data_IF_036969499586
#
_entry.id   IF_036969499586
#
_cell.length_a   1.000
_cell.length_b   1.000
_cell.length_c   1.000
_cell.angle_alpha   90.00
_cell.angle_beta   90.00
_cell.angle_gamma   90.00
#
_symmetry.space_group_name_H-M   'P 1'
#
loop_
_entity.id
_entity.type
_entity.pdbx_description
1 polymer ?
2 non-polymer ?
3 water ?
#
# COMPACT_ATOMS: atom_id res chain seq x y z
N UNK A 22 -8.46 -16.67 -11.37
CA UNK A 22 -9.25 -15.54 -10.91
C UNK A 22 -8.39 -14.30 -10.66
N UNK A 23 -8.95 -13.31 -9.97
CA UNK A 23 -8.26 -12.04 -9.74
C UNK A 23 -7.12 -12.16 -8.75
N UNK A 24 -7.06 -13.26 -8.00
CA UNK A 24 -5.95 -13.48 -7.08
C UNK A 24 -4.79 -14.19 -7.76
N UNK A 25 -4.94 -14.48 -9.06
CA UNK A 25 -3.95 -15.30 -9.77
C UNK A 25 -3.53 -14.69 -11.09
N UNK A 26 -3.01 -13.45 -11.05
CA UNK A 26 -2.64 -12.77 -12.29
C UNK A 26 -1.25 -13.14 -12.82
N UNK A 27 -0.49 -13.91 -12.05
CA UNK A 27 0.93 -14.09 -12.35
C UNK A 27 1.25 -14.87 -13.62
N UNK A 28 0.47 -15.92 -13.92
CA UNK A 28 0.62 -16.54 -15.24
C UNK A 28 0.44 -15.55 -16.39
N UNK A 29 -0.53 -14.65 -16.30
CA UNK A 29 -0.72 -13.67 -17.36
C UNK A 29 0.45 -12.71 -17.48
N UNK A 30 0.91 -12.16 -16.35
CA UNK A 30 2.12 -11.34 -16.35
C UNK A 30 3.27 -12.11 -17.04
N UNK A 31 3.44 -13.38 -16.67
CA UNK A 31 4.52 -14.18 -17.22
C UNK A 31 4.41 -14.28 -18.74
N UNK A 32 3.19 -14.43 -19.25
CA UNK A 32 2.97 -14.51 -20.68
C UNK A 32 3.31 -13.18 -21.38
N UNK A 33 2.95 -12.05 -20.76
CA UNK A 33 3.28 -10.74 -21.32
C UNK A 33 4.78 -10.46 -21.29
N UNK A 34 5.44 -10.76 -20.18
CA UNK A 34 6.89 -10.55 -20.14
C UNK A 34 7.57 -11.28 -21.30
N UNK A 35 7.07 -12.48 -21.58
CA UNK A 35 7.64 -13.32 -22.63
C UNK A 35 7.20 -12.93 -24.03
N UNK A 36 5.90 -12.67 -24.19
CA UNK A 36 5.30 -12.48 -25.52
C UNK A 36 5.02 -11.04 -25.93
N UNK A 37 4.74 -10.16 -24.96
CA UNK A 37 4.39 -8.77 -25.27
C UNK A 37 4.82 -7.84 -24.15
N UNK A 38 6.13 -7.73 -23.90
CA UNK A 38 6.56 -6.99 -22.70
C UNK A 38 6.24 -5.50 -22.73
N UNK A 39 6.10 -4.91 -23.90
CA UNK A 39 5.70 -3.51 -24.03
C UNK A 39 4.52 -3.46 -25.01
N UNK A 40 3.33 -3.24 -24.49
CA UNK A 40 2.11 -3.49 -25.26
C UNK A 40 1.23 -2.24 -25.33
N UNK A 41 0.57 -1.99 -26.46
CA UNK A 41 -0.31 -0.83 -26.56
C UNK A 41 -1.77 -1.24 -26.70
N UNK A 42 -2.62 -0.67 -25.85
CA UNK A 42 -4.04 -0.96 -25.85
C UNK A 42 -4.70 0.11 -26.69
N UNK A 43 -5.26 -0.28 -27.84
CA UNK A 43 -5.78 0.70 -28.78
C UNK A 43 -7.11 1.30 -28.33
N UNK A 44 -7.84 0.61 -27.46
CA UNK A 44 -9.12 1.17 -27.00
C UNK A 44 -8.84 2.29 -26.03
N UNK A 45 -8.08 1.97 -25.00
CA UNK A 45 -7.81 2.92 -23.92
C UNK A 45 -6.60 3.81 -24.21
N UNK A 46 -5.90 3.51 -25.30
CA UNK A 46 -4.72 4.26 -25.70
C UNK A 46 -3.69 4.36 -24.57
N UNK A 47 -3.33 3.21 -24.02
CA UNK A 47 -2.34 3.16 -22.98
C UNK A 47 -1.34 2.03 -23.20
N UNK A 48 -0.08 2.32 -22.89
CA UNK A 48 0.96 1.32 -22.91
C UNK A 48 1.02 0.54 -21.58
N UNK A 49 1.30 -0.75 -21.66
CA UNK A 49 1.56 -1.56 -20.47
C UNK A 49 2.98 -2.12 -20.53
N UNK A 50 3.71 -2.03 -19.43
CA UNK A 50 5.11 -2.42 -19.41
C UNK A 50 5.28 -3.48 -18.31
N UNK A 51 5.93 -4.60 -18.63
CA UNK A 51 5.93 -5.77 -17.75
C UNK A 51 7.29 -6.26 -17.24
N UNK A 52 8.39 -5.86 -17.88
CA UNK A 52 9.72 -6.34 -17.48
C UNK A 52 10.32 -5.46 -16.39
N UNK A 53 11.07 -6.08 -15.48
CA UNK A 53 11.68 -5.33 -14.38
C UNK A 53 12.46 -4.07 -14.81
N UNK A 54 13.41 -4.19 -15.74
CA UNK A 54 14.17 -3.01 -16.13
C UNK A 54 13.29 -1.89 -16.72
N UNK A 55 12.32 -2.28 -17.55
CA UNK A 55 11.42 -1.32 -18.16
C UNK A 55 10.53 -0.65 -17.11
N UNK A 56 9.91 -1.47 -16.28
CA UNK A 56 9.07 -0.95 -15.20
C UNK A 56 9.85 0.02 -14.31
N UNK A 57 11.05 -0.37 -13.90
CA UNK A 57 11.81 0.44 -12.95
C UNK A 57 12.22 1.78 -13.59
N UNK A 58 12.59 1.74 -14.87
CA UNK A 58 12.92 2.96 -15.58
C UNK A 58 11.73 3.91 -15.68
N UNK A 59 10.57 3.39 -16.09
CA UNK A 59 9.37 4.22 -16.19
C UNK A 59 9.08 4.92 -14.85
N UNK A 60 9.08 4.11 -13.80
CA UNK A 60 8.66 4.55 -12.48
C UNK A 60 9.64 5.55 -11.90
N UNK A 61 10.93 5.34 -12.16
CA UNK A 61 11.96 6.17 -11.56
C UNK A 61 12.39 7.39 -12.36
N UNK A 62 12.13 7.38 -13.67
CA UNK A 62 12.69 8.42 -14.51
C UNK A 62 11.79 9.64 -14.47
N UNK A 63 12.01 10.51 -13.48
CA UNK A 63 11.18 11.70 -13.33
C UNK A 63 11.35 12.67 -14.49
N UNK A 64 12.50 12.64 -15.15
CA UNK A 64 12.75 13.56 -16.26
C UNK A 64 11.88 13.23 -17.48
N UNK A 65 11.60 11.95 -17.69
CA UNK A 65 10.87 11.49 -18.88
C UNK A 65 9.42 11.11 -18.63
N UNK A 66 9.08 10.78 -17.39
CA UNK A 66 7.76 10.22 -17.10
C UNK A 66 7.13 10.92 -15.90
N UNK A 67 6.04 11.66 -16.15
CA UNK A 67 5.37 12.50 -15.16
C UNK A 67 4.35 11.76 -14.31
N UNK A 68 4.14 12.25 -13.08
CA UNK A 68 3.15 11.64 -12.19
C UNK A 68 1.91 12.50 -12.12
N UNK A 69 1.94 13.63 -12.82
CA UNK A 69 0.78 14.53 -12.82
C UNK A 69 -0.33 13.95 -13.68
N UNK A 70 -1.44 13.59 -13.05
CA UNK A 70 -2.51 12.86 -13.74
C UNK A 70 -3.69 13.78 -14.08
N UNK A 78 -5.51 18.03 -5.66
CA UNK A 78 -6.06 17.62 -4.38
C UNK A 78 -5.55 16.24 -3.99
N UNK A 79 -4.69 15.68 -4.84
CA UNK A 79 -4.13 14.36 -4.62
C UNK A 79 -2.80 14.40 -3.86
N UNK A 80 -2.38 15.59 -3.51
CA UNK A 80 -1.13 15.78 -2.76
C UNK A 80 0.07 15.28 -3.58
N UNK A 81 1.13 14.86 -2.89
CA UNK A 81 2.45 14.68 -3.51
C UNK A 81 2.56 13.54 -4.53
N UNK A 82 1.71 12.53 -4.41
CA UNK A 82 1.82 11.35 -5.27
C UNK A 82 1.52 11.72 -6.72
N UNK A 83 0.84 12.83 -6.92
CA UNK A 83 0.52 13.28 -8.28
C UNK A 83 1.13 14.65 -8.61
N UNK A 84 2.26 14.93 -7.98
CA UNK A 84 2.98 16.17 -8.22
C UNK A 84 4.32 15.85 -8.86
N UNK A 85 4.83 16.77 -9.67
CA UNK A 85 6.16 16.65 -10.21
C UNK A 85 7.05 17.64 -9.47
N UNK A 86 8.36 17.52 -9.62
CA UNK A 86 9.21 18.62 -9.17
C UNK A 86 8.84 19.86 -9.97
N UNK A 87 9.06 21.05 -9.43
CA UNK A 87 9.66 21.26 -8.10
C UNK A 87 8.65 21.22 -6.95
N UNK A 88 7.35 21.28 -7.23
CA UNK A 88 6.35 21.29 -6.17
C UNK A 88 6.52 20.07 -5.27
N UNK A 89 6.79 18.91 -5.88
CA UNK A 89 6.90 17.67 -5.13
C UNK A 89 8.08 17.70 -4.17
N UNK A 90 9.19 18.22 -4.66
CA UNK A 90 10.43 18.29 -3.91
C UNK A 90 10.19 19.01 -2.59
N UNK A 91 9.57 20.18 -2.68
CA UNK A 91 9.35 21.02 -1.50
C UNK A 91 8.50 20.33 -0.43
N UNK A 92 7.38 19.75 -0.83
CA UNK A 92 6.50 19.10 0.12
C UNK A 92 7.12 17.80 0.65
N UNK A 93 7.66 16.97 -0.24
CA UNK A 93 8.26 15.70 0.20
C UNK A 93 9.31 15.94 1.28
N UNK A 94 10.17 16.93 1.08
CA UNK A 94 11.24 17.13 2.06
C UNK A 94 10.70 17.51 3.43
N UNK A 95 9.59 18.25 3.47
CA UNK A 95 8.96 18.61 4.73
C UNK A 95 8.33 17.40 5.43
N UNK A 96 7.65 16.53 4.66
CA UNK A 96 6.92 15.43 5.28
C UNK A 96 7.79 14.22 5.65
N UNK A 97 9.01 14.15 5.11
CA UNK A 97 9.94 13.09 5.53
C UNK A 97 10.10 13.04 7.03
N UNK A 98 10.03 14.22 7.66
CA UNK A 98 10.22 14.35 9.10
C UNK A 98 9.20 13.55 9.91
N UNK A 99 8.08 13.19 9.29
CA UNK A 99 7.02 12.47 9.99
C UNK A 99 7.20 10.94 10.00
N UNK A 100 8.18 10.45 9.23
CA UNK A 100 8.42 9.00 9.08
C UNK A 100 9.85 8.53 9.39
N UNK A 101 10.60 9.34 10.13
CA UNK A 101 11.98 9.02 10.48
C UNK A 101 12.03 7.79 11.36
N UNK A 102 13.20 7.15 11.43
CA UNK A 102 13.29 5.98 12.29
C UNK A 102 12.96 6.32 13.76
N UNK A 103 13.28 7.53 14.19
CA UNK A 103 12.96 7.97 15.55
C UNK A 103 11.45 7.96 15.82
N UNK A 104 10.67 8.47 14.88
CA UNK A 104 9.21 8.49 15.02
C UNK A 104 8.61 7.07 15.02
N UNK A 105 9.06 6.23 14.10
CA UNK A 105 8.60 4.83 14.04
C UNK A 105 8.87 4.13 15.35
N UNK A 106 10.07 4.34 15.89
CA UNK A 106 10.44 3.72 17.17
C UNK A 106 9.45 4.14 18.25
N UNK A 107 9.10 5.42 18.21
CA UNK A 107 8.22 6.04 19.18
C UNK A 107 6.84 5.40 19.20
N UNK A 108 6.41 4.91 18.04
CA UNK A 108 5.05 4.42 17.87
C UNK A 108 4.93 2.88 17.91
N UNK A 109 6.05 2.18 17.87
CA UNK A 109 6.05 0.72 17.85
C UNK A 109 5.26 0.16 19.04
N UNK A 110 5.52 0.67 20.25
CA UNK A 110 4.71 0.34 21.43
C UNK A 110 3.22 0.35 21.14
N UNK A 111 2.70 1.46 20.61
CA UNK A 111 1.26 1.59 20.40
C UNK A 111 0.72 0.69 19.29
N UNK A 112 1.53 0.44 18.27
CA UNK A 112 1.11 -0.45 17.20
C UNK A 112 1.01 -1.87 17.74
N UNK A 113 1.92 -2.22 18.63
CA UNK A 113 1.90 -3.53 19.29
C UNK A 113 0.66 -3.70 20.14
N UNK A 114 0.31 -2.67 20.90
CA UNK A 114 -0.85 -2.72 21.77
C UNK A 114 -2.13 -2.88 20.95
N UNK A 115 -2.24 -2.14 19.86
CA UNK A 115 -3.38 -2.23 18.97
C UNK A 115 -3.50 -3.65 18.40
N UNK A 116 -2.38 -4.19 17.95
CA UNK A 116 -2.34 -5.52 17.39
C UNK A 116 -2.83 -6.54 18.43
N UNK A 117 -2.28 -6.46 19.63
CA UNK A 117 -2.66 -7.42 20.67
C UNK A 117 -4.14 -7.34 20.99
N UNK A 118 -4.69 -6.13 20.96
CA UNK A 118 -6.11 -5.92 21.27
C UNK A 118 -7.03 -6.52 20.21
N UNK A 119 -6.64 -6.40 18.94
CA UNK A 119 -7.39 -7.01 17.85
C UNK A 119 -7.42 -8.52 18.02
N UNK A 120 -6.25 -9.10 18.25
CA UNK A 120 -6.11 -10.54 18.39
C UNK A 120 -6.96 -11.09 19.53
N UNK A 121 -6.97 -10.38 20.67
CA UNK A 121 -7.74 -10.79 21.83
C UNK A 121 -9.20 -11.07 21.51
N UNK A 122 -9.76 -10.31 20.58
CA UNK A 122 -11.17 -10.46 20.19
C UNK A 122 -11.47 -11.81 19.53
N UNK A 123 -10.49 -12.38 18.82
CA UNK A 123 -10.73 -13.67 18.16
C UNK A 123 -9.81 -14.80 18.61
N UNK A 124 -9.12 -14.58 19.73
CA UNK A 124 -8.13 -15.50 20.27
C UNK A 124 -8.66 -16.91 20.61
N UNK A 125 -9.96 -17.02 20.86
CA UNK A 125 -10.54 -18.29 21.27
C UNK A 125 -11.30 -19.07 20.21
N UNK A 126 -11.32 -18.54 18.99
CA UNK A 126 -12.16 -19.09 17.95
C UNK A 126 -11.45 -20.12 17.08
N UNK A 127 -12.20 -21.10 16.60
CA UNK A 127 -11.64 -22.18 15.82
C UNK A 127 -11.56 -21.77 14.35
N UNK A 128 -12.35 -20.76 13.99
CA UNK A 128 -12.37 -20.20 12.65
C UNK A 128 -12.58 -18.69 12.71
N UNK A 129 -11.96 -17.97 11.79
CA UNK A 129 -12.17 -16.53 11.71
C UNK A 129 -11.69 -16.00 10.37
N UNK A 130 -12.18 -14.81 10.03
CA UNK A 130 -11.79 -14.12 8.81
C UNK A 130 -10.60 -13.22 9.15
N UNK A 131 -9.43 -13.53 8.59
CA UNK A 131 -8.23 -12.76 8.85
C UNK A 131 -8.39 -11.30 8.39
N UNK A 132 -9.16 -11.10 7.32
CA UNK A 132 -9.34 -9.74 6.81
C UNK A 132 -10.24 -8.94 7.76
N UNK A 133 -11.50 -9.36 7.90
CA UNK A 133 -12.45 -8.57 8.69
C UNK A 133 -11.98 -8.36 10.13
N UNK A 134 -11.42 -9.41 10.72
CA UNK A 134 -11.09 -9.39 12.14
C UNK A 134 -9.73 -8.79 12.47
N UNK A 135 -8.85 -8.69 11.49
CA UNK A 135 -7.46 -8.37 11.79
C UNK A 135 -6.83 -7.38 10.81
N UNK A 136 -6.60 -7.82 9.57
CA UNK A 136 -5.83 -6.97 8.65
C UNK A 136 -6.58 -5.74 8.16
N UNK A 137 -7.91 -5.80 8.06
CA UNK A 137 -8.71 -4.62 7.68
C UNK A 137 -8.72 -3.50 8.74
N UNK A 138 -9.05 -3.83 9.98
CA UNK A 138 -9.10 -2.75 10.98
C UNK A 138 -7.74 -2.20 11.42
N UNK A 139 -6.70 -3.04 11.39
CA UNK A 139 -5.42 -2.67 11.99
C UNK A 139 -4.82 -1.35 11.45
N UNK A 140 -4.69 -1.22 10.12
CA UNK A 140 -4.01 -0.01 9.63
C UNK A 140 -4.81 1.27 9.88
N UNK A 141 -6.13 1.15 9.88
CA UNK A 141 -7.01 2.28 10.16
C UNK A 141 -6.84 2.79 11.57
N UNK A 142 -6.83 1.87 12.54
CA UNK A 142 -6.63 2.25 13.93
C UNK A 142 -5.26 2.87 14.10
N UNK A 143 -4.25 2.27 13.49
CA UNK A 143 -2.90 2.80 13.61
C UNK A 143 -2.80 4.22 13.07
N UNK A 144 -3.32 4.46 11.87
CA UNK A 144 -3.15 5.77 11.24
C UNK A 144 -3.97 6.84 11.95
N UNK A 145 -5.11 6.44 12.50
CA UNK A 145 -5.92 7.41 13.21
C UNK A 145 -5.14 7.92 14.44
N UNK A 146 -4.49 7.02 15.15
CA UNK A 146 -3.71 7.40 16.32
C UNK A 146 -2.45 8.17 15.93
N UNK A 147 -1.86 7.78 14.80
CA UNK A 147 -0.71 8.51 14.28
C UNK A 147 -1.10 9.88 13.73
N UNK A 148 -2.36 10.04 13.34
CA UNK A 148 -2.86 11.35 12.87
C UNK A 148 -3.51 12.16 13.97
N UNK A 149 -3.43 11.66 15.21
CA UNK A 149 -3.93 12.40 16.35
C UNK A 149 -5.44 12.52 16.40
N UNK A 150 -6.14 11.58 15.78
CA UNK A 150 -7.59 11.55 15.85
C UNK A 150 -8.01 11.31 17.29
N UNK A 151 -8.77 12.24 17.88
CA UNK A 151 -9.17 12.04 19.27
C UNK A 151 -9.96 10.74 19.41
N UNK A 152 -9.68 10.00 20.48
CA UNK A 152 -10.26 8.66 20.66
C UNK A 152 -11.79 8.68 20.70
N UNK A 153 -12.35 9.81 21.10
CA UNK A 153 -13.80 9.94 21.14
C UNK A 153 -14.40 10.29 19.77
N UNK A 154 -13.61 10.11 18.71
CA UNK A 154 -14.12 10.36 17.35
C UNK A 154 -13.71 9.27 16.37
N UNK A 155 -13.33 8.12 16.92
CA UNK A 155 -12.85 7.00 16.14
C UNK A 155 -13.84 6.40 15.12
N UNK A 156 -15.14 6.35 15.43
CA UNK A 156 -16.08 5.70 14.50
C UNK A 156 -16.35 6.54 13.26
N UNK A 157 -16.41 7.84 13.45
CA UNK A 157 -16.65 8.77 12.36
C UNK A 157 -15.48 8.66 11.40
N UNK A 158 -14.30 8.52 11.97
CA UNK A 158 -13.08 8.42 11.18
C UNK A 158 -13.03 7.11 10.39
N UNK A 159 -13.32 6.01 11.08
CA UNK A 159 -13.40 4.71 10.42
C UNK A 159 -14.41 4.73 9.28
N UNK A 160 -15.57 5.37 9.50
CA UNK A 160 -16.61 5.47 8.48
C UNK A 160 -16.11 6.15 7.22
N UNK A 161 -15.36 7.23 7.39
CA UNK A 161 -14.70 7.91 6.28
C UNK A 161 -13.71 7.00 5.55
N UNK A 162 -12.92 6.25 6.32
CA UNK A 162 -11.93 5.34 5.72
C UNK A 162 -12.60 4.25 4.90
N UNK A 163 -13.78 3.83 5.33
CA UNK A 163 -14.56 2.84 4.58
C UNK A 163 -15.01 3.40 3.25
N UNK A 164 -15.51 4.63 3.29
CA UNK A 164 -15.99 5.29 2.09
C UNK A 164 -14.87 5.50 1.08
N UNK A 165 -13.64 5.66 1.59
CA UNK A 165 -12.50 5.91 0.71
C UNK A 165 -12.17 4.72 -0.20
N UNK A 166 -12.56 3.53 0.24
CA UNK A 166 -12.27 2.32 -0.53
C UNK A 166 -13.53 1.65 -1.07
N UNK A 167 -14.62 2.39 -1.13
CA UNK A 167 -15.86 1.87 -1.69
C UNK A 167 -15.79 1.88 -3.21
N UNK A 168 -16.41 0.88 -3.83
CA UNK A 168 -16.35 0.73 -5.27
C UNK A 168 -17.32 1.67 -5.98
N UNK A 169 -16.94 2.14 -7.19
CA UNK A 169 -17.81 2.97 -8.02
C UNK A 169 -19.04 2.20 -8.45
N UNK A 170 -19.14 0.96 -7.97
CA UNK A 170 -20.24 0.04 -8.28
C UNK A 170 -21.62 0.70 -8.34
N UNK A 171 -22.48 0.21 -9.22
CA UNK A 171 -22.14 -0.86 -10.17
C UNK A 171 -23.13 -0.89 -11.33
N UNK A 172 -22.60 -0.77 -12.55
CA UNK A 172 -21.17 -0.60 -12.74
C UNK A 172 -20.87 0.27 -13.96
N UNK A 173 -20.12 1.34 -13.74
CA UNK A 173 -19.70 2.24 -14.81
C UNK A 173 -20.88 2.75 -15.64
N UNK A 174 -22.08 2.56 -15.11
CA UNK A 174 -23.29 2.97 -15.82
C UNK A 174 -23.57 4.45 -15.58
N UNK A 175 -22.56 5.29 -15.83
CA UNK A 175 -22.68 6.73 -15.67
C UNK A 175 -23.16 7.13 -14.28
N UNK A 176 -23.28 6.14 -13.39
CA UNK A 176 -23.55 6.38 -11.98
C UNK A 176 -22.23 6.69 -11.30
N UNK A 177 -21.14 6.63 -12.07
CA UNK A 177 -19.83 7.03 -11.60
C UNK A 177 -19.90 8.50 -11.19
N UNK A 178 -20.77 9.25 -11.86
CA UNK A 178 -20.98 10.66 -11.53
C UNK A 178 -21.39 10.78 -10.06
N UNK A 179 -22.19 9.82 -9.59
CA UNK A 179 -22.64 9.79 -8.22
C UNK A 179 -21.51 9.43 -7.27
N UNK A 180 -20.87 8.29 -7.52
CA UNK A 180 -19.74 7.85 -6.72
C UNK A 180 -18.75 8.99 -6.49
N UNK A 181 -18.33 9.63 -7.56
CA UNK A 181 -17.40 10.75 -7.48
C UNK A 181 -17.95 11.88 -6.62
N UNK A 182 -19.27 12.02 -6.58
CA UNK A 182 -19.90 13.05 -5.76
C UNK A 182 -19.83 12.67 -4.28
N UNK A 183 -19.99 11.38 -4.01
CA UNK A 183 -19.92 10.87 -2.65
C UNK A 183 -18.48 10.84 -2.17
N UNK A 184 -17.55 10.79 -3.13
CA UNK A 184 -16.13 10.83 -2.82
C UNK A 184 -15.73 12.26 -2.46
N UNK A 185 -16.23 13.22 -3.22
CA UNK A 185 -15.98 14.63 -2.92
C UNK A 185 -16.56 14.95 -1.55
N UNK A 186 -17.79 14.52 -1.33
CA UNK A 186 -18.47 14.71 -0.05
C UNK A 186 -17.60 14.19 1.08
N UNK A 187 -17.16 12.93 0.95
CA UNK A 187 -16.32 12.30 1.96
C UNK A 187 -15.03 13.08 2.20
N UNK A 188 -14.38 13.46 1.10
CA UNK A 188 -13.11 14.17 1.18
C UNK A 188 -13.27 15.56 1.80
N UNK A 189 -14.39 16.22 1.51
CA UNK A 189 -14.65 17.55 2.05
C UNK A 189 -14.92 17.45 3.55
N UNK A 190 -15.53 16.35 3.98
CA UNK A 190 -15.74 16.10 5.41
C UNK A 190 -14.42 15.77 6.09
N UNK A 191 -13.54 15.05 5.40
CA UNK A 191 -12.20 14.77 5.94
C UNK A 191 -11.40 16.04 6.10
N UNK A 192 -11.43 16.89 5.07
CA UNK A 192 -10.74 18.17 5.09
C UNK A 192 -11.10 19.01 6.31
N UNK A 193 -12.40 19.22 6.54
CA UNK A 193 -12.86 19.99 7.69
C UNK A 193 -12.46 19.35 9.02
N UNK A 194 -12.50 18.02 9.06
CA UNK A 194 -12.12 17.30 10.27
C UNK A 194 -10.63 17.51 10.54
N UNK A 195 -9.81 17.31 9.51
CA UNK A 195 -8.37 17.52 9.66
C UNK A 195 -8.07 18.97 10.02
N UNK A 196 -8.84 19.90 9.46
CA UNK A 196 -8.66 21.32 9.77
C UNK A 196 -8.78 21.51 11.28
N UNK A 197 -9.80 20.89 11.86
CA UNK A 197 -10.01 20.97 13.30
C UNK A 197 -8.86 20.40 14.10
N UNK A 198 -8.38 19.22 13.72
CA UNK A 198 -7.26 18.60 14.43
C UNK A 198 -6.00 19.43 14.30
N UNK A 199 -5.78 19.99 13.11
CA UNK A 199 -4.63 20.86 12.89
C UNK A 199 -4.62 22.02 13.91
N UNK A 200 -5.77 22.68 14.08
CA UNK A 200 -5.85 23.80 15.02
C UNK A 200 -5.59 23.33 16.44
N UNK A 201 -6.14 22.17 16.76
CA UNK A 201 -5.94 21.57 18.08
C UNK A 201 -4.46 21.37 18.36
N UNK A 202 -3.75 20.78 17.39
CA UNK A 202 -2.33 20.46 17.59
C UNK A 202 -1.45 21.71 17.64
N UNK A 203 -1.91 22.79 17.03
CA UNK A 203 -1.24 24.07 17.19
C UNK A 203 -1.23 24.53 18.66
N UNK A 204 -2.32 24.28 19.36
CA UNK A 204 -2.44 24.69 20.76
C UNK A 204 -1.83 23.67 21.72
N UNK A 205 -2.05 22.39 21.44
CA UNK A 205 -1.55 21.32 22.29
C UNK A 205 -0.94 20.20 21.45
N UNK A 206 0.33 20.37 21.05
CA UNK A 206 1.02 19.35 20.26
C UNK A 206 1.28 18.09 21.07
N UNK A 207 1.25 16.95 20.38
CA UNK A 207 1.63 15.66 20.94
C UNK A 207 2.59 15.01 19.95
N UNK A 208 2.69 13.67 19.96
CA UNK A 208 3.73 12.95 19.23
C UNK A 208 3.26 12.40 17.90
N UNK A 209 2.18 12.96 17.39
CA UNK A 209 1.56 12.48 16.18
C UNK A 209 2.11 13.23 14.97
N UNK A 210 1.80 12.72 13.79
CA UNK A 210 2.27 13.31 12.53
C UNK A 210 1.83 14.76 12.36
N UNK A 211 0.60 15.07 12.74
CA UNK A 211 0.05 16.42 12.58
C UNK A 211 0.80 17.42 13.46
N UNK A 212 1.05 17.04 14.72
CA UNK A 212 1.87 17.85 15.61
C UNK A 212 3.23 18.13 14.98
N UNK A 213 3.85 17.09 14.46
CA UNK A 213 5.18 17.20 13.86
C UNK A 213 5.19 18.20 12.70
N UNK A 214 4.18 18.15 11.84
CA UNK A 214 4.15 19.01 10.66
C UNK A 214 3.63 20.42 10.94
N UNK A 215 3.08 20.66 12.13
CA UNK A 215 2.64 22.03 12.46
C UNK A 215 3.60 22.75 13.42
N UNK A 216 4.58 22.04 13.95
CA UNK A 216 5.60 22.70 14.76
C UNK A 216 6.26 23.81 13.95
N UNK A 221 12.95 26.01 9.22
CA UNK A 221 12.05 26.09 8.08
C UNK A 221 11.00 24.97 8.10
N UNK A 222 10.67 24.46 6.92
CA UNK A 222 9.71 23.38 6.79
C UNK A 222 8.29 23.62 7.29
N UNK A 223 7.58 24.53 6.62
CA UNK A 223 6.27 24.94 7.11
C UNK A 223 5.13 24.97 6.11
N UNK A 224 4.44 23.86 6.04
CA UNK A 224 3.32 23.66 5.15
C UNK A 224 2.10 24.48 5.55
N UNK A 225 1.30 24.86 4.57
CA UNK A 225 0.02 25.50 4.87
C UNK A 225 -1.04 24.41 4.99
N UNK A 226 -2.22 24.79 5.47
CA UNK A 226 -3.30 23.84 5.64
C UNK A 226 -3.75 23.29 4.31
N UNK A 227 -3.66 24.13 3.26
CA UNK A 227 -4.03 23.72 1.91
C UNK A 227 -3.13 22.62 1.37
N UNK A 228 -1.95 22.47 1.95
CA UNK A 228 -1.05 21.37 1.59
C UNK A 228 -1.13 20.25 2.62
N UNK A 229 -1.31 20.62 3.89
CA UNK A 229 -1.31 19.62 4.95
C UNK A 229 -2.55 18.75 4.92
N UNK A 230 -3.71 19.37 4.68
CA UNK A 230 -4.95 18.60 4.64
C UNK A 230 -4.98 17.53 3.54
N UNK A 231 -4.68 17.92 2.29
CA UNK A 231 -4.62 16.90 1.24
C UNK A 231 -3.58 15.81 1.55
N UNK A 232 -2.48 16.18 2.19
CA UNK A 232 -1.46 15.20 2.60
C UNK A 232 -2.02 14.16 3.63
N UNK A 233 -2.75 14.63 4.64
CA UNK A 233 -3.35 13.71 5.60
C UNK A 233 -4.32 12.72 4.96
N UNK A 234 -5.17 13.22 4.07
CA UNK A 234 -6.09 12.38 3.34
C UNK A 234 -5.33 11.32 2.51
N UNK A 235 -4.24 11.74 1.86
CA UNK A 235 -3.42 10.81 1.07
C UNK A 235 -2.91 9.64 1.92
N UNK A 236 -2.55 9.92 3.17
CA UNK A 236 -2.05 8.87 4.04
C UNK A 236 -3.08 7.73 4.19
N UNK A 237 -4.36 8.08 4.30
CA UNK A 237 -5.42 7.07 4.33
C UNK A 237 -5.53 6.37 2.99
N UNK A 238 -5.58 7.16 1.93
CA UNK A 238 -5.78 6.63 0.57
C UNK A 238 -4.63 5.73 0.15
N UNK A 239 -3.42 6.16 0.46
CA UNK A 239 -2.20 5.43 0.05
C UNK A 239 -1.85 4.26 0.97
N UNK A 240 -2.26 4.36 2.24
CA UNK A 240 -1.75 3.49 3.28
C UNK A 240 -2.71 2.47 3.89
N UNK A 241 -4.00 2.77 3.93
CA UNK A 241 -4.91 1.87 4.63
C UNK A 241 -5.04 0.52 3.95
N UNK A 242 -5.56 0.53 2.73
CA UNK A 242 -5.92 -0.71 2.06
C UNK A 242 -4.65 -1.46 1.64
N UNK A 243 -3.60 -0.73 1.26
CA UNK A 243 -2.35 -1.40 0.84
C UNK A 243 -1.73 -2.20 1.98
N UNK A 244 -1.74 -1.59 3.17
CA UNK A 244 -1.19 -2.23 4.35
C UNK A 244 -2.02 -3.45 4.76
N UNK A 245 -3.34 -3.31 4.68
CA UNK A 245 -4.22 -4.44 4.94
C UNK A 245 -3.89 -5.56 3.96
N UNK A 246 -3.76 -5.20 2.70
CA UNK A 246 -3.55 -6.21 1.67
C UNK A 246 -2.18 -6.84 1.77
N UNK A 247 -1.19 -6.06 2.22
CA UNK A 247 0.14 -6.63 2.47
C UNK A 247 0.04 -7.69 3.55
N UNK A 248 -0.64 -7.37 4.64
CA UNK A 248 -0.76 -8.32 5.74
C UNK A 248 -1.49 -9.60 5.33
N UNK A 249 -2.64 -9.45 4.65
CA UNK A 249 -3.37 -10.59 4.12
C UNK A 249 -2.54 -11.42 3.15
N UNK A 250 -1.90 -10.75 2.19
CA UNK A 250 -1.12 -11.44 1.16
C UNK A 250 0.09 -12.16 1.75
N UNK A 251 0.72 -11.56 2.76
CA UNK A 251 1.86 -12.19 3.43
C UNK A 251 1.45 -13.45 4.18
N UNK A 252 0.35 -13.36 4.92
CA UNK A 252 -0.14 -14.56 5.61
C UNK A 252 -0.52 -15.66 4.62
N UNK A 253 -1.12 -15.28 3.49
CA UNK A 253 -1.52 -16.28 2.50
C UNK A 253 -0.28 -16.96 1.96
N UNK A 254 0.72 -16.15 1.58
CA UNK A 254 1.96 -16.70 1.04
C UNK A 254 2.64 -17.62 2.06
N UNK A 255 2.62 -17.19 3.32
CA UNK A 255 3.24 -17.99 4.39
C UNK A 255 2.53 -19.34 4.57
N UNK A 256 1.20 -19.34 4.56
CA UNK A 256 0.44 -20.58 4.73
C UNK A 256 0.59 -21.50 3.55
N UNK A 257 0.72 -20.94 2.35
CA UNK A 257 0.79 -21.79 1.16
C UNK A 257 2.15 -22.42 0.95
N UNK A 258 3.16 -21.95 1.71
CA UNK A 258 4.53 -22.42 1.55
C UNK A 258 4.95 -23.38 2.66
N UNK A 259 5.13 -24.67 2.33
CA UNK A 259 5.33 -25.67 3.39
C UNK A 259 6.45 -25.34 4.38
N UNK A 260 6.12 -25.46 5.67
CA UNK A 260 7.09 -25.29 6.73
C UNK A 260 7.35 -23.87 7.21
N UNK A 261 6.96 -22.88 6.41
CA UNK A 261 7.33 -21.49 6.70
C UNK A 261 6.62 -20.94 7.94
N UNK A 262 5.36 -21.31 8.14
CA UNK A 262 4.62 -20.84 9.32
C UNK A 262 5.34 -21.27 10.59
N UNK A 263 5.74 -22.53 10.63
CA UNK A 263 6.39 -23.11 11.79
C UNK A 263 7.77 -22.52 11.99
N UNK A 264 8.48 -22.30 10.89
CA UNK A 264 9.82 -21.71 10.93
C UNK A 264 9.76 -20.29 11.48
N UNK A 265 8.78 -19.51 11.03
CA UNK A 265 8.61 -18.15 11.54
C UNK A 265 8.22 -18.15 13.02
N UNK A 266 7.36 -19.08 13.42
CA UNK A 266 6.98 -19.18 14.82
C UNK A 266 8.20 -19.49 15.70
N UNK A 267 9.06 -20.39 15.23
CA UNK A 267 10.28 -20.74 15.96
C UNK A 267 11.36 -19.67 15.89
N UNK A 268 11.39 -18.94 14.77
CA UNK A 268 12.45 -18.01 14.47
C UNK A 268 11.90 -16.69 14.02
N UNK A 269 11.26 -15.95 14.94
CA UNK A 269 10.63 -14.68 14.57
C UNK A 269 11.63 -13.64 14.04
N UNK A 270 12.93 -13.87 14.22
CA UNK A 270 13.93 -12.94 13.70
C UNK A 270 14.01 -12.96 12.17
N UNK A 271 13.44 -13.97 11.55
CA UNK A 271 13.45 -14.03 10.09
C UNK A 271 12.34 -13.16 9.47
N UNK A 272 11.50 -12.56 10.31
CA UNK A 272 10.33 -11.84 9.78
C UNK A 272 10.61 -10.63 8.87
N UNK A 273 11.57 -9.74 9.24
CA UNK A 273 11.78 -8.61 8.32
C UNK A 273 12.05 -9.08 6.88
N UNK A 274 12.87 -10.11 6.73
CA UNK A 274 13.18 -10.63 5.40
C UNK A 274 11.96 -11.30 4.76
N UNK A 275 11.12 -11.91 5.58
CA UNK A 275 9.92 -12.56 5.07
C UNK A 275 8.95 -11.49 4.57
N UNK A 276 8.91 -10.37 5.27
CA UNK A 276 8.06 -9.26 4.82
C UNK A 276 8.53 -8.74 3.45
N UNK A 277 9.84 -8.63 3.24
CA UNK A 277 10.32 -8.17 1.94
C UNK A 277 9.91 -9.16 0.86
N UNK A 278 9.96 -10.46 1.17
CA UNK A 278 9.57 -11.45 0.16
C UNK A 278 8.06 -11.41 -0.12
N UNK A 279 7.26 -11.07 0.89
CA UNK A 279 5.83 -10.94 0.67
C UNK A 279 5.56 -9.72 -0.23
N UNK A 280 6.30 -8.65 0.00
CA UNK A 280 6.21 -7.47 -0.89
C UNK A 280 6.58 -7.84 -2.31
N UNK A 281 7.65 -8.61 -2.48
CA UNK A 281 8.05 -9.00 -3.82
C UNK A 281 6.99 -9.90 -4.45
N UNK A 282 6.55 -10.88 -3.68
CA UNK A 282 5.75 -11.98 -4.23
C UNK A 282 4.29 -11.59 -4.50
N UNK A 283 3.71 -10.77 -3.63
CA UNK A 283 2.31 -10.37 -3.73
C UNK A 283 2.08 -8.90 -3.36
N UNK A 284 2.71 -8.03 -4.15
CA UNK A 284 2.62 -6.58 -3.96
C UNK A 284 1.16 -6.18 -3.99
N UNK A 285 0.73 -5.35 -3.01
CA UNK A 285 -0.65 -4.88 -2.91
C UNK A 285 -1.00 -3.84 -3.99
N UNK A 286 0.00 -3.13 -4.47
CA UNK A 286 -0.24 -2.11 -5.50
C UNK A 286 0.47 -2.50 -6.77
N UNK A 287 -0.18 -3.31 -7.61
CA UNK A 287 0.48 -3.99 -8.75
C UNK A 287 0.88 -3.10 -9.91
N UNK A 288 0.27 -1.92 -10.03
CA UNK A 288 0.44 -1.11 -11.24
C UNK A 288 0.49 0.39 -10.93
N UNK A 289 1.38 1.10 -11.62
CA UNK A 289 1.58 2.52 -11.36
C UNK A 289 1.50 3.25 -12.70
N UNK A 290 0.93 4.44 -12.70
CA UNK A 290 0.74 5.21 -13.93
C UNK A 290 1.76 6.34 -14.09
N UNK A 291 2.20 6.56 -15.33
CA UNK A 291 2.99 7.73 -15.68
C UNK A 291 2.52 8.30 -17.01
N UNK A 292 2.90 9.55 -17.26
CA UNK A 292 2.68 10.16 -18.56
C UNK A 292 4.04 10.52 -19.14
N UNK A 293 4.26 10.16 -20.40
CA UNK A 293 5.49 10.52 -21.10
C UNK A 293 5.55 12.02 -21.31
N UNK A 294 6.65 12.65 -20.89
CA UNK A 294 6.82 14.10 -21.06
C UNK A 294 7.41 14.41 -22.41
N UNK A 295 8.08 13.42 -23.01
CA UNK A 295 8.69 13.55 -24.33
C UNK A 295 8.55 12.23 -25.06
N UNK A 296 8.63 12.28 -26.39
CA UNK A 296 8.78 11.06 -27.16
C UNK A 296 10.04 10.36 -26.66
N UNK A 297 9.93 9.06 -26.38
CA UNK A 297 11.08 8.29 -25.96
C UNK A 297 10.80 6.80 -26.12
N UNK A 298 11.84 5.98 -26.03
CA UNK A 298 11.66 4.55 -26.23
C UNK A 298 11.74 3.76 -24.93
N UNK A 299 10.86 2.78 -24.80
CA UNK A 299 10.90 1.89 -23.66
C UNK A 299 10.92 0.47 -24.19
N UNK A 300 11.97 -0.27 -23.84
CA UNK A 300 12.16 -1.61 -24.35
C UNK A 300 12.20 -1.64 -25.87
N UNK A 301 12.64 -0.54 -26.48
CA UNK A 301 12.71 -0.47 -27.92
C UNK A 301 11.41 -0.08 -28.61
N UNK A 302 10.44 0.39 -27.84
CA UNK A 302 9.16 0.84 -28.41
C UNK A 302 8.99 2.34 -28.19
N UNK A 303 8.58 3.06 -29.23
CA UNK A 303 8.45 4.51 -29.14
C UNK A 303 7.16 4.95 -28.43
N UNK A 304 7.32 5.57 -27.28
CA UNK A 304 6.20 6.11 -26.53
C UNK A 304 6.10 7.60 -26.80
N UNK A 305 4.95 8.03 -27.29
CA UNK A 305 4.76 9.42 -27.73
C UNK A 305 4.56 10.34 -26.53
N UNK A 306 5.04 11.58 -26.66
CA UNK A 306 4.78 12.59 -25.63
C UNK A 306 3.30 12.64 -25.35
N UNK A 307 2.95 12.59 -24.07
CA UNK A 307 1.55 12.62 -23.68
C UNK A 307 0.89 11.26 -23.52
N UNK A 308 1.58 10.19 -23.93
CA UNK A 308 1.01 8.83 -23.82
C UNK A 308 0.99 8.36 -22.37
N UNK A 309 -0.07 7.65 -22.00
CA UNK A 309 -0.17 7.08 -20.66
C UNK A 309 0.53 5.72 -20.65
N UNK A 310 1.25 5.43 -19.57
CA UNK A 310 1.96 4.16 -19.42
C UNK A 310 1.61 3.49 -18.10
N UNK A 311 1.27 2.22 -18.15
CA UNK A 311 1.02 1.43 -16.95
C UNK A 311 2.25 0.55 -16.66
N UNK A 312 2.88 0.76 -15.50
CA UNK A 312 4.09 0.03 -15.15
C UNK A 312 3.70 -1.01 -14.09
N UNK A 313 3.70 -2.27 -14.48
CA UNK A 313 3.29 -3.37 -13.61
C UNK A 313 4.38 -3.84 -12.65
N UNK A 314 4.49 -3.17 -11.51
CA UNK A 314 5.49 -3.55 -10.52
C UNK A 314 5.23 -4.98 -10.03
N UNK A 315 3.98 -5.43 -10.09
CA UNK A 315 3.71 -6.82 -9.70
C UNK A 315 4.39 -7.78 -10.64
N UNK A 316 4.43 -7.44 -11.93
CA UNK A 316 5.10 -8.28 -12.93
C UNK A 316 6.63 -8.16 -12.81
N UNK A 317 7.11 -6.94 -12.63
CA UNK A 317 8.54 -6.69 -12.43
C UNK A 317 9.12 -7.58 -11.33
N UNK A 318 8.35 -7.74 -10.27
CA UNK A 318 8.78 -8.43 -9.08
C UNK A 318 8.87 -9.95 -9.29
N UNK A 319 8.35 -10.44 -10.43
CA UNK A 319 8.41 -11.85 -10.79
C UNK A 319 9.33 -12.13 -11.98
N UNK A 320 10.02 -11.08 -12.43
CA UNK A 320 10.81 -11.15 -13.66
C UNK A 320 12.07 -11.99 -13.49
N UNK A 321 12.14 -13.09 -14.24
CA UNK A 321 13.25 -14.03 -14.21
C UNK A 321 14.59 -13.36 -14.52
N UNK A 322 14.58 -12.26 -15.26
CA UNK A 322 15.80 -11.57 -15.66
C UNK A 322 16.46 -10.85 -14.49
N UNK A 323 15.70 -10.64 -13.41
CA UNK A 323 16.21 -9.90 -12.28
C UNK A 323 16.28 -10.74 -11.00
N UNK A 324 15.37 -11.71 -10.88
CA UNK A 324 15.27 -12.57 -9.70
C UNK A 324 15.46 -14.03 -10.05
N UNK A 325 16.33 -14.68 -9.29
CA UNK A 325 16.50 -16.13 -9.43
C UNK A 325 15.27 -16.86 -8.90
N UNK A 326 14.82 -17.87 -9.65
CA UNK A 326 13.60 -18.62 -9.32
C UNK A 326 12.49 -17.76 -8.71
N UNK A 327 11.97 -16.83 -9.50
CA UNK A 327 10.99 -15.81 -9.08
C UNK A 327 9.66 -16.43 -8.65
N UNK A 328 9.38 -17.64 -9.10
CA UNK A 328 8.16 -18.33 -8.71
C UNK A 328 8.16 -18.79 -7.27
N UNK A 329 9.34 -18.85 -6.67
CA UNK A 329 9.44 -19.37 -5.32
C UNK A 329 9.29 -18.29 -4.26
N UNK A 330 8.46 -18.56 -3.25
CA UNK A 330 8.35 -17.70 -2.09
C UNK A 330 9.42 -18.11 -1.08
N UNK A 331 10.51 -17.34 -1.06
CA UNK A 331 11.71 -17.65 -0.30
C UNK A 331 11.93 -16.56 0.73
N UNK A 332 11.52 -16.81 1.97
CA UNK A 332 11.65 -15.80 3.02
C UNK A 332 13.10 -15.40 3.31
N UNK A 333 14.05 -16.16 2.76
CA UNK A 333 15.46 -15.83 2.95
C UNK A 333 16.08 -15.10 1.76
N UNK A 334 15.28 -14.81 0.74
CA UNK A 334 15.80 -14.15 -0.45
C UNK A 334 16.56 -12.88 -0.10
N UNK A 335 17.85 -12.85 -0.43
CA UNK A 335 18.69 -11.69 -0.17
C UNK A 335 19.87 -11.59 -1.13
N UNK A 336 20.05 -10.42 -1.77
CA UNK A 336 19.22 -9.21 -1.65
C UNK A 336 17.88 -9.39 -2.34
N UNK A 337 16.96 -8.47 -2.06
CA UNK A 337 15.61 -8.55 -2.58
C UNK A 337 15.15 -7.17 -3.07
N UNK A 338 15.60 -6.76 -4.26
CA UNK A 338 15.35 -5.44 -4.85
C UNK A 338 13.98 -5.34 -5.53
N UNK A 339 12.94 -5.74 -4.82
CA UNK A 339 11.59 -5.58 -5.35
C UNK A 339 11.25 -4.10 -5.50
N UNK A 340 10.25 -3.81 -6.30
CA UNK A 340 9.81 -2.44 -6.40
C UNK A 340 8.37 -2.29 -5.92
N UNK A 341 8.01 -3.01 -4.87
CA UNK A 341 6.66 -2.94 -4.35
C UNK A 341 6.32 -1.54 -3.84
N UNK A 342 7.34 -0.81 -3.39
CA UNK A 342 7.14 0.53 -2.83
C UNK A 342 7.48 1.61 -3.85
N UNK A 343 7.70 1.20 -5.10
CA UNK A 343 8.14 2.12 -6.13
C UNK A 343 9.66 2.30 -6.18
N UNK A 344 10.08 3.42 -6.74
CA UNK A 344 11.48 3.71 -7.00
C UNK A 344 11.66 5.16 -7.37
N UNK A 345 12.60 5.85 -6.73
CA UNK A 345 12.87 7.23 -7.09
C UNK A 345 12.21 8.24 -6.16
N UNK A 346 11.87 9.41 -6.70
CA UNK A 346 11.38 10.50 -5.87
C UNK A 346 10.06 10.20 -5.16
N UNK A 347 9.20 9.37 -5.77
CA UNK A 347 7.90 9.06 -5.18
C UNK A 347 7.90 7.77 -4.34
N UNK A 348 9.08 7.20 -4.11
CA UNK A 348 9.22 5.98 -3.33
C UNK A 348 8.42 6.11 -2.03
N UNK A 349 7.62 5.09 -1.76
CA UNK A 349 6.60 5.14 -0.72
C UNK A 349 7.06 5.82 0.57
N UNK A 350 6.46 6.96 0.88
CA UNK A 350 6.77 7.64 2.15
C UNK A 350 6.46 6.76 3.36
N UNK A 351 5.44 5.90 3.22
CA UNK A 351 5.00 5.09 4.34
C UNK A 351 5.74 3.78 4.48
N UNK A 352 6.74 3.57 3.63
CA UNK A 352 7.46 2.27 3.64
C UNK A 352 7.85 1.80 5.04
N UNK A 353 8.52 2.68 5.84
CA UNK A 353 8.91 2.21 7.17
C UNK A 353 7.72 1.86 8.07
N UNK A 354 6.60 2.56 7.89
CA UNK A 354 5.42 2.30 8.71
C UNK A 354 4.74 1.00 8.26
N UNK A 355 4.69 0.79 6.95
CA UNK A 355 4.09 -0.45 6.43
C UNK A 355 4.93 -1.66 6.85
N UNK A 356 6.25 -1.54 6.71
CA UNK A 356 7.15 -2.59 7.18
C UNK A 356 6.94 -2.87 8.68
N UNK A 357 6.85 -1.81 9.48
CA UNK A 357 6.65 -1.95 10.92
C UNK A 357 5.30 -2.59 11.24
N UNK A 358 4.23 -2.07 10.64
CA UNK A 358 2.92 -2.67 10.84
C UNK A 358 2.88 -4.18 10.48
N UNK A 359 3.45 -4.53 9.33
CA UNK A 359 3.44 -5.93 8.88
C UNK A 359 4.26 -6.82 9.79
N UNK A 360 5.44 -6.34 10.19
CA UNK A 360 6.29 -7.15 11.07
C UNK A 360 5.55 -7.45 12.35
N UNK A 361 4.99 -6.41 12.95
CA UNK A 361 4.24 -6.56 14.20
C UNK A 361 2.97 -7.39 14.03
N UNK A 362 2.17 -7.06 13.03
CA UNK A 362 0.98 -7.84 12.76
C UNK A 362 1.29 -9.32 12.55
N UNK A 363 2.26 -9.62 11.68
CA UNK A 363 2.53 -11.03 11.34
C UNK A 363 3.16 -11.77 12.51
N UNK A 364 4.17 -11.18 13.14
CA UNK A 364 4.82 -11.87 14.24
C UNK A 364 3.79 -12.14 15.34
N UNK A 365 2.92 -11.17 15.59
CA UNK A 365 1.94 -11.28 16.67
C UNK A 365 0.88 -12.34 16.37
N UNK A 366 0.41 -12.36 15.13
CA UNK A 366 -0.56 -13.37 14.73
C UNK A 366 0.03 -14.77 14.88
N UNK A 367 1.23 -14.98 14.34
CA UNK A 367 1.81 -16.30 14.31
C UNK A 367 2.16 -16.80 15.72
N UNK A 368 2.50 -15.87 16.60
CA UNK A 368 2.77 -16.20 18.00
C UNK A 368 1.51 -16.65 18.74
N UNK A 369 0.39 -16.03 18.41
CA UNK A 369 -0.87 -16.32 19.10
C UNK A 369 -1.46 -17.66 18.70
N UNK A 370 -1.09 -18.15 17.51
CA UNK A 370 -1.71 -19.35 16.97
C UNK A 370 -0.69 -20.41 16.58
N UNK A 371 -0.75 -21.57 17.26
CA UNK A 371 0.22 -22.65 17.00
C UNK A 371 0.10 -23.16 15.57
N UNK A 372 -1.13 -23.28 15.08
CA UNK A 372 -1.35 -23.78 13.73
C UNK A 372 -2.53 -23.08 13.07
N UNK A 373 -2.44 -22.92 11.75
CA UNK A 373 -3.44 -22.19 10.99
C UNK A 373 -3.52 -22.79 9.59
N UNK A 374 -4.72 -22.87 9.03
CA UNK A 374 -4.91 -23.44 7.70
C UNK A 374 -5.91 -22.62 6.91
N UNK A 375 -5.66 -22.45 5.62
CA UNK A 375 -6.56 -21.70 4.78
C UNK A 375 -7.82 -22.49 4.45
N UNK A 376 -8.98 -21.88 4.71
CA UNK A 376 -10.25 -22.48 4.37
C UNK A 376 -10.79 -21.95 3.05
N UNK A 377 -10.86 -20.63 2.93
CA UNK A 377 -11.31 -20.02 1.68
C UNK A 377 -10.88 -18.57 1.54
N UNK A 378 -10.71 -18.13 0.30
CA UNK A 378 -10.47 -16.72 0.02
C UNK A 378 -11.49 -16.18 -0.98
N UNK A 379 -11.70 -14.86 -0.89
CA UNK A 379 -12.46 -14.12 -1.85
C UNK A 379 -11.59 -12.96 -2.27
N UNK A 380 -11.20 -12.93 -3.54
CA UNK A 380 -10.26 -11.91 -4.02
C UNK A 380 -10.95 -10.58 -4.27
N UNK A 381 -10.22 -9.49 -4.11
CA UNK A 381 -10.71 -8.22 -4.58
C UNK A 381 -10.68 -8.22 -6.10
N UNK A 382 -11.79 -7.78 -6.72
CA UNK A 382 -11.86 -7.69 -8.17
C UNK A 382 -11.67 -6.26 -8.63
N UNK A 383 -10.42 -5.83 -8.69
CA UNK A 383 -10.06 -4.46 -9.04
C UNK A 383 -8.66 -4.43 -9.63
N UNK A 384 -8.56 -4.04 -10.90
CA UNK A 384 -7.28 -4.06 -11.60
C UNK A 384 -6.12 -3.44 -10.82
N UNK A 385 -6.38 -2.29 -10.22
CA UNK A 385 -5.32 -1.50 -9.57
C UNK A 385 -4.96 -1.99 -8.16
N UNK A 386 -5.64 -3.04 -7.70
CA UNK A 386 -5.49 -3.51 -6.34
C UNK A 386 -5.24 -5.02 -6.34
N UNK A 387 -4.32 -5.49 -5.49
CA UNK A 387 -4.11 -6.94 -5.32
C UNK A 387 -4.24 -7.34 -3.86
N UNK A 388 -5.31 -8.05 -3.52
CA UNK A 388 -5.52 -8.48 -2.16
C UNK A 388 -6.81 -9.25 -1.99
N UNK A 389 -7.24 -9.40 -0.74
CA UNK A 389 -8.35 -10.26 -0.38
C UNK A 389 -9.47 -9.48 0.33
N UNK A 390 -10.70 -9.75 -0.08
CA UNK A 390 -11.89 -9.24 0.59
C UNK A 390 -12.15 -10.04 1.87
N UNK A 391 -11.83 -11.32 1.82
CA UNK A 391 -11.99 -12.21 2.96
C UNK A 391 -10.96 -13.31 2.88
N UNK A 392 -10.52 -13.77 4.04
CA UNK A 392 -9.46 -14.76 4.18
C UNK A 392 -9.80 -15.60 5.42
N UNK A 393 -10.54 -16.68 5.19
CA UNK A 393 -11.03 -17.49 6.30
C UNK A 393 -10.06 -18.61 6.63
N UNK A 394 -9.63 -18.65 7.88
CA UNK A 394 -8.67 -19.64 8.33
C UNK A 394 -9.22 -20.44 9.51
N UNK A 395 -8.67 -21.63 9.71
CA UNK A 395 -9.09 -22.46 10.84
C UNK A 395 -7.87 -22.93 11.63
N UNK A 396 -8.10 -23.26 12.90
CA UNK A 396 -7.06 -23.78 13.76
C UNK A 396 -6.89 -25.27 13.50
X LIG B 1 3.79 6.11 -2.55
X LIG B 1 3.10 1.33 -2.21
X LIG B 1 1.77 1.85 2.46
X LIG B 1 1.98 6.67 1.98
X LIG B 1 3.76 4.76 -2.86
X LIG B 1 4.22 4.16 -4.10
X LIG B 1 4.03 2.84 -4.00
X LIG B 1 3.45 2.56 -2.70
X LIG B 1 4.35 1.77 -5.08
X LIG B 1 4.84 4.89 -5.31
X LIG B 1 3.76 5.52 -6.16
X LIG B 1 4.30 5.98 -7.49
X LIG B 1 3.46 6.45 -8.31
X LIG B 1 5.53 5.89 -7.73
X LIG B 1 2.72 1.08 -0.91
X LIG B 1 2.58 -0.24 -0.33
X LIG B 1 2.20 -0.10 0.95
X LIG B 1 2.11 1.32 1.23
X LIG B 1 2.82 -1.56 -1.10
X LIG B 1 1.94 -1.16 2.04
X LIG B 1 2.44 -2.39 1.90
X LIG B 1 1.75 3.19 2.74
X LIG B 1 1.48 3.79 4.03
X LIG B 1 1.54 5.11 3.88
X LIG B 1 1.85 5.39 2.51
X LIG B 1 1.19 2.97 5.31
X LIG B 1 1.32 6.25 4.91
X LIG B 1 0.78 6.08 6.11
X LIG B 1 2.46 6.97 0.72
X LIG B 1 2.61 8.30 0.21
X LIG B 1 3.18 8.14 -1.20
X LIG B 1 3.32 6.71 -1.40
X LIG B 1 2.27 9.61 0.97
X LIG B 1 3.54 9.28 -2.18
X LIG B 1 5.01 9.62 -1.97
X LIG B 1 5.46 10.66 -2.99
X LIG B 1 6.53 11.28 -2.77
X LIG B 1 4.71 10.86 -3.98
X LIG B 1 3.29 3.76 -2.04
X LIG B 1 2.41 2.00 0.07
X LIG B 1 1.97 4.20 1.83
X LIG B 1 2.89 6.06 -0.25
X LIG B 1 2.79 4.00 -0.06
#
# INVERSE_FOLDING_TARGET
MNVLNRRQALQRALLNGKNKQDAYHPFPWYESMRKDAPVSFDEENQVWSVFLYDDVKKVVGDKELFSSCMPQQTSSIGNSIINMDPPKHTKIRSVVNKAFTPRVMKQWEPRIQEITDELIQKFQGRSEFDLVHDFSYPLPVIVISELLGVPSAHMEQFKAWSDLLVSTPKDKSEEAEKAFLEERDKCEEELAAFFAGIIEEKRNKPEQDIISILVEAEETGEKLSGEELIPFCTLLLVAGNETTTNLISNAMYSILETPGVYEELRSHPELMPQAVEEALRFRAPAPVLRRIAKRDTEIGGHLIKEGDMVLAFVASANRDEAKFDRPHMFDIRRHPNPHIAFGHGIHFCLGAPLARLEANIALTSLISAFPHMECVSITPIENSVIYGLKSFRVKM
HEM CHA CHB CHC CHD C1A C2A C3A C4A CMA CAA CBA CGA O1A O2A C1B C2B C3B C4B CMB CAB CBB C1C C2C C3C C4C CMC CAC CBC C1D C2D C3D C4D CMD CAD CBD CGD O1D O2D NA NB NC ND FE
#
